data_IF_070764296848
#
_entry.id   IF_070764296848
#
_cell.length_a   1.000
_cell.length_b   1.000
_cell.length_c   1.000
_cell.angle_alpha   90.00
_cell.angle_beta   90.00
_cell.angle_gamma   90.00
#
_symmetry.space_group_name_H-M   'P 1'
#
loop_
_entity.id
_entity.type
_entity.pdbx_description
1 polymer ?
#
# COMPACT_ATOMS: atom_id res chain seq x y z
N UNK A 1 15.83 -7.17 -6.64
CA UNK A 1 15.12 -6.71 -5.13
C UNK A 1 15.96 -5.31 -5.27
N UNK A 2 17.30 -5.19 -4.94
CA UNK A 2 17.64 -3.76 -4.79
C UNK A 2 17.34 -2.74 -5.78
N UNK A 3 17.63 -3.24 -6.74
CA UNK A 3 17.67 -2.11 -8.14
C UNK A 3 16.18 -1.67 -8.04
N UNK A 4 15.27 -3.08 -8.34
CA UNK A 4 13.50 -2.39 -8.24
C UNK A 4 13.57 -1.71 -6.99
N UNK A 5 13.89 -1.66 -5.61
CA UNK A 5 13.53 -0.59 -4.28
C UNK A 5 14.29 0.93 -5.21
N UNK A 6 15.23 0.40 -5.69
CA UNK A 6 16.25 2.09 -6.03
C UNK A 6 15.18 2.51 -6.99
N UNK A 7 14.94 2.04 -7.87
CA UNK A 7 13.95 2.72 -9.23
C UNK A 7 12.67 2.92 -8.43
N UNK A 8 12.02 2.63 -7.33
CA UNK A 8 10.37 2.94 -6.74
C UNK A 8 10.98 3.82 -6.05
N UNK A 9 12.06 4.09 -5.19
CA UNK A 9 12.34 5.15 -4.71
C UNK A 9 13.02 6.19 -5.16
N UNK A 10 13.28 6.46 -6.28
CA UNK A 10 13.78 7.65 -7.50
C UNK A 10 12.56 7.93 -7.99
N UNK A 11 11.65 7.24 -8.62
CA UNK A 11 9.70 7.63 -9.34
C UNK A 11 9.35 8.39 -7.68
N UNK A 12 9.31 7.82 -6.85
CA UNK A 12 8.51 8.11 -5.48
C UNK A 12 8.88 9.70 -5.39
N UNK A 13 10.20 10.14 -4.80
CA UNK A 13 10.98 10.87 -4.64
C UNK A 13 10.71 12.39 -5.67
N UNK A 14 10.54 11.73 -6.91
CA UNK A 14 10.64 12.95 -7.99
C UNK A 14 9.07 12.98 -7.90
N UNK A 15 8.06 12.06 -7.92
CA UNK A 15 6.61 12.07 -8.01
C UNK A 15 6.50 13.00 -6.88
N UNK A 16 6.93 13.01 -5.35
CA UNK A 16 6.39 13.44 -4.24
C UNK A 16 6.85 14.70 -4.49
N UNK A 17 7.95 14.90 -4.87
CA UNK A 17 8.45 16.91 -5.10
C UNK A 17 7.56 17.56 -5.46
N UNK A 18 6.84 17.12 -6.47
CA UNK A 18 5.60 18.18 -7.53
C UNK A 18 4.43 17.87 -6.77
N UNK A 19 3.83 16.70 -6.64
CA UNK A 19 2.56 16.58 -5.95
C UNK A 19 2.14 17.06 -4.29
N UNK A 20 3.40 17.08 -3.42
CA UNK A 20 3.49 16.79 -2.09
C UNK A 20 2.96 15.55 -1.41
N UNK A 21 3.39 15.30 -0.48
CA UNK A 21 2.49 14.26 0.16
C UNK A 21 3.19 13.43 1.40
N UNK A 22 2.92 12.18 1.67
CA UNK A 22 4.08 11.44 3.18
C UNK A 22 5.23 11.06 2.97
N UNK A 23 6.29 11.77 2.25
CA UNK A 23 7.52 10.85 1.89
C UNK A 23 8.45 10.24 2.28
N UNK A 24 8.44 10.71 3.84
CA UNK A 24 9.80 9.88 4.83
C UNK A 24 8.89 8.51 4.77
N UNK A 25 7.62 8.80 5.45
CA UNK A 25 6.60 7.53 5.71
C UNK A 25 6.71 6.48 4.57
N UNK A 26 6.54 6.90 3.33
CA UNK A 26 7.06 5.92 1.91
C UNK A 26 8.20 5.66 1.98
N UNK A 27 9.05 6.67 1.84
CA UNK A 27 10.66 5.87 1.95
C UNK A 27 11.30 4.95 3.12
N UNK A 28 10.53 4.76 3.76
CA UNK A 28 10.71 4.25 5.13
C UNK A 28 10.20 2.66 5.07
N UNK A 29 9.25 2.48 3.81
CA UNK A 29 8.53 1.23 3.57
C UNK A 29 8.95 0.40 2.01
N UNK A 30 10.29 1.43 1.10
CA UNK A 30 9.97 0.97 -0.36
C UNK A 30 10.98 -0.70 -0.11
N UNK A 31 11.95 -0.85 0.66
CA UNK A 31 12.20 -2.28 0.44
C UNK A 31 11.62 -2.98 1.21
N UNK A 32 10.72 -3.11 1.98
CA UNK A 32 9.75 -4.06 2.16
C UNK A 32 8.56 -3.84 1.65
N UNK A 33 8.00 -2.94 0.88
CA UNK A 33 6.87 -3.32 -0.01
C UNK A 33 7.37 -3.71 -1.01
N UNK A 34 8.81 -3.88 -1.75
CA UNK A 34 9.35 -4.43 -2.67
C UNK A 34 9.33 -6.22 -2.26
N UNK A 35 9.81 -6.14 -1.17
CA UNK A 35 9.92 -7.46 -0.36
C UNK A 35 8.61 -8.52 -0.47
N UNK A 36 7.13 -7.58 -0.06
CA UNK A 36 5.98 -8.27 0.01
C UNK A 36 5.43 -8.49 -0.91
N UNK A 37 5.96 -7.67 -2.27
CA UNK A 37 4.97 -7.79 -3.63
C UNK A 37 5.67 -9.02 -4.13
N UNK A 38 7.26 -9.65 -3.73
CA UNK A 38 7.94 -10.76 -4.43
C UNK A 38 7.25 -11.32 -3.66
N UNK A 39 6.96 -11.47 -2.43
CA UNK A 39 7.16 -13.06 -1.51
C UNK A 39 5.42 -13.36 -1.28
N UNK A 40 4.42 -12.39 -1.65
CA UNK A 40 2.93 -12.82 -1.84
C UNK A 40 2.79 -12.51 -2.70
N UNK A 41 1.56 -13.11 -3.03
CA UNK A 41 1.07 -13.75 -4.65
C UNK A 41 -0.28 -12.60 -4.65
N UNK A 42 -0.27 -11.32 -4.88
CA UNK A 42 -1.01 -10.25 -4.72
C UNK A 42 -1.74 -9.72 -5.83
N UNK A 43 -2.77 -9.57 -6.02
CA UNK A 43 -3.80 -9.20 -5.50
C UNK A 43 -4.61 -10.58 -4.52
N UNK A 44 -4.15 -12.01 -5.14
CA UNK A 44 -4.39 -12.75 -3.90
C UNK A 44 -4.95 -13.04 -2.91
N UNK A 45 -3.31 -12.70 -2.42
CA UNK A 45 -2.40 -12.25 -1.01
C UNK A 45 -2.99 -10.69 -0.84
N UNK A 46 -3.57 -10.43 0.11
CA UNK A 46 -3.91 -9.32 0.40
C UNK A 46 -3.06 -8.07 1.29
N UNK A 47 -2.29 -7.58 1.37
CA UNK A 47 -1.77 -5.98 1.98
C UNK A 47 -2.71 -5.21 2.36
N UNK A 48 -2.67 -5.10 3.19
CA UNK A 48 -3.42 -4.02 4.21
C UNK A 48 -2.50 -2.81 4.88
N UNK A 49 -2.66 -1.45 4.55
CA UNK A 49 -1.65 -0.89 4.55
C UNK A 49 -2.39 0.01 6.12
N UNK A 50 -1.78 0.01 6.77
CA UNK A 50 -2.29 1.19 8.44
C UNK A 50 -2.55 2.48 8.05
N UNK A 51 -3.34 3.11 7.89
CA UNK A 51 -3.67 4.21 7.73
C UNK A 51 -3.38 4.87 5.93
N UNK A 52 -2.76 3.83 5.23
CA UNK A 52 -2.46 4.31 4.38
C UNK A 52 -1.54 5.01 3.65
N UNK A 53 -1.08 5.82 4.46
CA UNK A 53 0.77 7.09 4.21
C UNK A 53 1.81 6.58 3.78
N UNK A 54 2.19 5.69 3.49
CA UNK A 54 2.98 4.97 3.25
C UNK A 54 2.80 4.23 2.03
N UNK A 55 2.01 4.08 1.10
CA UNK A 55 1.29 3.33 0.43
C UNK A 55 2.24 3.64 -1.10
N UNK A 56 2.75 4.65 -1.10
CA UNK A 56 3.20 5.27 -2.47
C UNK A 56 4.16 4.38 -2.89
N UNK A 57 4.83 3.80 -2.65
CA UNK A 57 5.81 2.57 -3.23
C UNK A 57 4.72 1.29 -3.70
N UNK A 58 3.94 1.06 -2.87
CA UNK A 58 2.77 -0.04 -3.41
C UNK A 58 1.77 0.78 -4.83
N UNK A 59 1.69 1.34 -4.90
CA UNK A 59 0.70 2.34 -5.90
C UNK A 59 1.84 2.18 -6.94
N UNK A 60 2.85 2.33 -7.15
CA UNK A 60 3.76 2.46 -8.46
C UNK A 60 4.02 1.26 -8.49
N UNK A 61 4.32 0.01 -7.86
CA UNK A 61 4.39 -1.44 -8.05
C UNK A 61 3.41 -2.13 -8.78
N UNK A 62 1.67 -1.37 -8.04
CA UNK A 62 0.79 -2.14 -9.06
C UNK A 62 0.40 -1.45 -10.06
N UNK A 63 1.03 -0.88 -10.94
CA UNK A 63 0.21 -0.34 -12.07
C UNK A 63 -0.24 1.05 -12.57
N UNK A 64 -0.03 2.16 -10.81
CA UNK A 64 0.18 3.07 -11.34
C UNK A 64 1.15 4.29 -11.29
N UNK A 65 2.04 3.39 -11.48
CA UNK A 65 3.55 4.37 -11.45
C UNK A 65 3.15 5.74 -12.42
N UNK A 66 2.47 5.45 -13.56
CA UNK A 66 2.18 6.51 -14.98
C UNK A 66 0.98 7.93 -14.22
N UNK A 67 0.28 7.06 -13.16
CA UNK A 67 -0.90 8.38 -12.59
C UNK A 67 0.02 8.47 -11.65
N UNK A 68 1.57 8.39 -10.82
CA UNK A 68 1.66 8.72 -9.35
C UNK A 68 1.65 10.25 -9.07
N UNK A 69 1.79 11.20 -10.57
CA UNK A 69 2.57 12.25 -10.53
C UNK A 69 0.87 13.55 -10.01
N UNK A 70 -0.62 12.67 -10.11
CA UNK A 70 -2.06 13.02 -9.67
C UNK A 70 -2.20 12.63 -8.05
N UNK A 71 -1.06 12.14 -7.25
CA UNK A 71 -1.30 12.64 -6.14
C UNK A 71 -1.78 13.41 -5.17
N UNK A 72 -3.01 13.42 -4.65
CA UNK A 72 -3.86 13.97 -3.70
C UNK A 72 -4.61 15.25 -4.55
N UNK A 73 -4.28 15.17 -5.65
CA UNK A 73 -5.16 16.23 -6.65
C UNK A 73 -7.00 15.69 -7.18
N UNK A 74 -7.25 16.82 -7.65
CA UNK A 74 -8.79 16.26 -7.82
C UNK A 74 -8.88 15.23 -9.02
N UNK A 75 -9.51 14.42 -8.84
CA UNK A 75 -9.28 13.42 -10.31
C UNK A 75 -8.51 12.64 -9.78
N UNK A 76 -7.08 12.70 -9.57
CA UNK A 76 -6.01 11.87 -9.15
C UNK A 76 -5.89 10.93 -8.39
N UNK A 77 -5.03 10.27 -8.11
CA UNK A 77 -4.48 9.46 -6.90
C UNK A 77 -4.76 9.71 -5.58
N UNK A 78 -5.52 8.69 -4.80
CA UNK A 78 -5.67 8.78 -3.56
C UNK A 78 -4.15 9.00 -2.70
N UNK A 79 -3.83 9.71 -1.72
CA UNK A 79 -2.57 9.68 -0.64
C UNK A 79 -2.79 8.85 0.21
N UNK A 80 -4.04 8.01 0.34
CA UNK A 80 -4.08 6.42 0.78
C UNK A 80 -4.45 5.33 0.22
N UNK A 81 -4.72 4.47 0.96
CA UNK A 81 -5.27 3.13 -0.23
C UNK A 81 -6.88 3.32 -0.67
N UNK A 82 -7.30 3.03 -1.51
CA UNK A 82 -8.46 3.37 -2.07
C UNK A 82 -9.08 1.91 -2.95
N UNK A 83 -9.63 1.45 -2.22
CA UNK A 83 -10.43 0.23 -2.52
C UNK A 83 -11.27 0.18 -4.56
N UNK A 84 -11.90 1.63 -4.95
CA UNK A 84 -12.27 2.10 -6.27
C UNK A 84 -11.12 2.27 -7.03
N UNK A 85 -9.93 2.23 -6.48
CA UNK A 85 -8.92 2.78 -7.75
C UNK A 85 -7.87 1.28 -7.92
N UNK A 86 -8.06 0.45 -7.35
CA UNK A 86 -6.64 -0.79 -7.76
C UNK A 86 -7.65 -1.57 -6.69
N UNK A 87 -7.30 -3.29 -7.54
CA UNK A 87 -8.21 -4.39 -6.94
C UNK A 87 -7.04 -4.81 -5.93
N UNK A 88 -5.46 -4.30 -5.60
CA UNK A 88 -4.43 -4.37 -4.91
C UNK A 88 -4.64 -3.76 -3.90
N UNK A 89 -5.85 -2.69 -3.20
CA UNK A 89 -6.25 -2.02 -2.41
C UNK A 89 -7.28 -2.62 -1.83
N UNK A 90 -7.56 -4.28 -0.96
CA UNK A 90 -8.87 -4.28 -0.44
C UNK A 90 -8.98 -4.01 0.33
N UNK A 91 -8.56 -2.94 0.82
CA UNK A 91 -9.19 -2.46 2.12
C UNK A 91 -9.03 -0.79 1.86
N UNK A 92 -9.74 0.10 2.13
CA UNK A 92 -9.93 1.83 1.97
C UNK A 92 -9.06 2.33 3.41
N UNK A 93 -7.97 3.19 3.33
CA UNK A 93 -7.68 3.79 4.87
C UNK A 93 -7.65 4.98 4.91
N UNK A 94 -7.34 5.79 5.50
CA UNK A 94 -6.80 6.97 6.52
C UNK A 94 -6.83 7.07 7.93
N UNK A 95 -7.30 6.36 8.58
CA UNK A 95 -7.42 6.31 10.00
C UNK A 95 -6.53 5.09 10.55
N UNK A 96 -5.66 5.39 11.69
CA UNK A 96 -4.82 4.72 12.56
C UNK A 96 -5.65 3.13 12.94
N UNK A 97 -5.13 2.31 13.16
CA UNK A 97 -5.11 1.59 14.00
C UNK A 97 -6.51 0.57 13.24
N UNK A 98 -6.55 0.44 12.10
CA UNK A 98 -7.93 0.20 11.74
C UNK A 98 -7.34 -1.36 10.84
N UNK A 99 -6.34 -1.57 10.32
CA UNK A 99 -5.71 -2.61 9.83
C UNK A 99 -5.83 -3.75 10.48
N UNK A 100 -5.37 -3.89 11.42
CA UNK A 100 -5.89 -4.99 12.61
C UNK A 100 -6.65 -6.05 12.06
N UNK A 101 -8.33 -5.28 12.62
CA UNK A 101 -9.29 -5.77 12.62
C UNK A 101 -10.00 -5.71 10.94
N UNK A 102 -9.25 -5.15 10.38
CA UNK A 102 -9.64 -5.60 8.64
C UNK A 102 -9.12 -7.20 8.19
N UNK A 103 -7.66 -7.14 8.51
CA UNK A 103 -6.73 -8.06 8.25
C UNK A 103 -7.77 -9.24 8.56
N UNK A 104 -7.89 -9.35 9.89
CA UNK A 104 -8.68 -10.50 10.20
C UNK A 104 -9.86 -10.55 10.08
N UNK A 105 -10.83 -9.75 10.06
CA UNK A 105 -11.91 -9.93 8.99
C UNK A 105 -12.01 -10.73 7.50
N UNK A 106 -11.29 -10.04 7.02
CA UNK A 106 -10.92 -10.48 5.64
C UNK A 106 -9.96 -11.91 5.81
N UNK A 107 -9.40 -12.27 6.62
CA UNK A 107 -8.82 -13.59 7.17
C UNK A 107 -9.65 -14.66 7.43
N UNK A 108 -10.92 -14.30 8.35
CA UNK A 108 -11.90 -15.65 8.56
C UNK A 108 -12.61 -15.06 7.41
N UNK A 109 -13.13 -14.54 6.79
CA UNK A 109 -13.87 -14.52 5.51
C UNK A 109 -13.26 -15.35 4.49
N UNK A 110 -12.08 -15.29 4.39
CA UNK A 110 -11.55 -16.57 3.61
C UNK A 110 -11.30 -18.23 4.24
N UNK A 111 -11.43 -18.29 5.50
CA UNK A 111 -11.53 -19.35 6.01
C UNK A 111 -12.45 -19.95 5.87
N UNK A 112 -14.19 -19.41 6.02
CA UNK A 112 -15.27 -19.59 5.96
C UNK A 112 -15.86 -19.98 4.49
N UNK A 113 -14.32 -19.35 3.47
CA UNK A 113 -15.16 -19.62 1.91
C UNK A 113 -13.91 -20.65 1.24
N UNK A 114 -13.37 -21.18 2.61
CA UNK A 114 -11.96 -22.25 2.33
C UNK A 114 -11.36 -21.54 1.38
N UNK A 115 -10.32 -20.41 1.24
CA UNK A 115 -9.53 -19.88 0.39
C UNK A 115 -8.74 -19.92 1.07
N UNK A 116 -7.36 -19.97 0.54
CA UNK A 116 -5.85 -20.45 1.03
C UNK A 116 -5.31 -19.05 0.79
N UNK A 117 -5.94 -17.79 0.75
CA UNK A 117 -5.03 -16.68 0.65
C UNK A 117 -4.59 -15.95 2.37
N UNK A 118 -3.42 -15.73 1.90
CA UNK A 118 -2.58 -14.40 3.05
C UNK A 118 -3.08 -13.70 3.38
N UNK A 119 -3.39 -13.21 4.46
CA UNK A 119 -3.31 -11.68 4.78
C UNK A 119 -2.79 -11.09 5.47
N UNK A 120 -1.87 -10.20 5.39
CA UNK A 120 -0.89 -9.05 6.14
C UNK A 120 -1.42 -7.62 6.15
N UNK A 121 -1.07 -7.39 7.67
CA UNK A 121 -1.04 -5.86 8.11
C UNK A 121 -0.05 -5.26 7.95
N UNK A 122 0.11 -4.36 7.39
CA UNK A 122 1.32 -3.56 7.67
C UNK A 122 1.38 -2.28 8.35
N UNK A 123 1.88 -2.16 9.64
CA UNK A 123 1.49 -1.38 10.58
C UNK A 123 2.99 -0.23 10.80
N UNK A 124 2.65 1.15 10.80
CA UNK A 124 3.96 1.95 11.85
C UNK A 124 3.94 1.79 12.97
N UNK A 125 4.78 1.56 13.81
CA UNK A 125 4.99 1.57 15.58
C UNK A 125 4.12 2.99 16.02
N UNK A 126 4.41 4.04 15.60
CA UNK A 126 3.19 5.09 16.05
C UNK A 126 1.60 4.49 15.51
N UNK A 127 1.60 4.01 14.88
CA UNK A 127 0.10 4.01 14.71
C UNK A 127 -0.85 2.72 15.15
N UNK A 128 -0.04 2.03 16.11
CA UNK A 128 -0.15 0.98 17.23
C UNK A 128 -1.13 1.79 17.95
N UNK A 129 -2.55 1.96 18.05
CA UNK A 129 -2.73 2.55 19.71
C UNK A 129 -3.77 1.69 20.41
#
# INVERSE_FOLDING_TARGET
>A
MQKVADEVREEMISAVSETGGHLGAGLGVVELTVALHFVFDTPNDKLIWDVGHQSYPHKILTGRKDKIRTLRQGNGLSGFTKRSESEYDPFGAAHSSTSISSALGIAEANKLESKSSNVVAVIGDGAIS
#
